data_IF_887807293478
#
_entry.id   IF_887807293478
#
_cell.length_a   1.000
_cell.length_b   1.000
_cell.length_c   1.000
_cell.angle_alpha   90.00
_cell.angle_beta   90.00
_cell.angle_gamma   90.00
#
_symmetry.space_group_name_H-M   'P 1'
#
loop_
_entity.id
_entity.type
_entity.pdbx_description
1 polymer ?
#
# COMPACT_ATOMS: atom_id res chain seq x y z
N UNK A 1 -46.05 -66.76 25.10
CA UNK A 1 -44.87 -66.03 24.45
C UNK A 1 -45.17 -64.65 24.44
N UNK A 2 -44.46 -64.12 24.96
CA UNK A 2 -45.11 -62.44 24.93
C UNK A 2 -43.68 -62.14 25.21
N UNK A 3 -44.04 -61.26 23.95
CA UNK A 3 -42.48 -60.21 23.50
C UNK A 3 -42.85 -59.16 24.14
N UNK A 4 -41.67 -58.58 24.96
CA UNK A 4 -41.24 -57.49 25.54
C UNK A 4 -40.54 -56.75 24.45
N UNK A 5 -41.41 -55.52 23.92
CA UNK A 5 -40.82 -54.23 23.44
C UNK A 5 -40.12 -53.29 24.22
N UNK A 6 -38.94 -53.54 24.03
CA UNK A 6 -38.33 -52.21 24.41
C UNK A 6 -37.82 -51.12 23.78
N UNK A 7 -37.97 -50.09 24.24
CA UNK A 7 -38.53 -48.59 23.81
C UNK A 7 -36.82 -48.49 23.51
N UNK A 8 -36.25 -47.84 22.03
CA UNK A 8 -34.96 -47.20 21.68
C UNK A 8 -34.68 -45.99 22.50
N UNK A 9 -33.76 -45.66 23.64
CA UNK A 9 -34.04 -44.40 23.80
C UNK A 9 -32.93 -43.48 23.05
N UNK A 10 -33.52 -43.39 22.28
CA UNK A 10 -32.27 -42.44 21.05
C UNK A 10 -32.03 -40.77 21.60
N UNK A 11 -32.13 -40.93 22.81
CA UNK A 11 -31.96 -39.24 23.31
C UNK A 11 -30.72 -38.73 23.55
N UNK A 12 -29.51 -39.97 24.00
CA UNK A 12 -28.35 -39.63 24.66
C UNK A 12 -27.05 -39.38 23.56
N UNK A 13 -27.01 -39.15 22.01
CA UNK A 13 -26.08 -38.49 21.33
C UNK A 13 -25.69 -37.47 20.68
N UNK A 14 -27.24 -36.53 21.12
CA UNK A 14 -27.13 -35.22 20.29
C UNK A 14 -26.44 -34.23 21.81
N UNK A 15 -26.40 -34.81 22.88
CA UNK A 15 -26.11 -33.36 24.28
C UNK A 15 -24.54 -33.91 24.07
N UNK A 16 -23.84 -35.09 23.91
CA UNK A 16 -22.35 -35.18 24.12
C UNK A 16 -21.47 -34.00 22.74
N UNK A 17 -21.93 -34.48 21.66
CA UNK A 17 -21.27 -33.13 20.70
C UNK A 17 -21.52 -31.81 21.10
N UNK A 18 -22.86 -31.24 21.53
CA UNK A 18 -22.85 -30.02 22.02
C UNK A 18 -22.10 -29.36 23.14
N UNK A 19 -21.64 -30.46 24.23
CA UNK A 19 -20.43 -30.28 25.58
C UNK A 19 -19.18 -30.49 24.82
N UNK A 20 -18.91 -31.21 23.70
CA UNK A 20 -17.23 -31.30 23.16
C UNK A 20 -17.44 -30.14 22.73
N UNK A 21 -18.20 -29.23 21.69
CA UNK A 21 -17.36 -27.90 20.92
C UNK A 21 -17.45 -27.12 21.89
N UNK A 22 -18.37 -26.81 23.22
CA UNK A 22 -18.56 -25.90 24.35
C UNK A 22 -17.00 -25.81 24.91
N UNK A 23 -16.69 -27.29 25.35
CA UNK A 23 -15.05 -27.44 26.13
C UNK A 23 -14.41 -27.20 25.05
N UNK A 24 -14.44 -27.25 23.55
CA UNK A 24 -13.04 -26.77 22.59
C UNK A 24 -13.28 -25.57 22.91
N UNK A 25 -14.06 -24.63 22.05
CA UNK A 25 -14.05 -23.32 22.24
C UNK A 25 -13.95 -22.89 23.97
N UNK A 26 -14.13 -23.33 24.68
CA UNK A 26 -13.70 -22.92 26.44
C UNK A 26 -11.99 -23.12 26.52
N UNK A 27 -11.73 -24.19 25.73
CA UNK A 27 -9.88 -24.10 25.73
C UNK A 27 -9.13 -23.12 25.13
N UNK A 28 -10.11 -22.69 23.87
CA UNK A 28 -9.52 -22.30 22.83
C UNK A 28 -9.85 -20.29 23.25
N UNK A 29 -10.70 -20.04 23.93
CA UNK A 29 -11.03 -18.82 24.57
C UNK A 29 -9.58 -18.68 25.83
N UNK A 30 -9.65 -19.55 26.13
CA UNK A 30 -8.62 -19.26 27.54
C UNK A 30 -7.26 -19.45 26.96
N UNK A 31 -7.60 -20.06 25.87
CA UNK A 31 -5.71 -19.70 25.03
C UNK A 31 -5.31 -18.75 24.40
N UNK A 32 -6.47 -18.12 24.21
CA UNK A 32 -6.16 -16.86 23.46
C UNK A 32 -6.16 -15.75 24.02
N UNK A 33 -7.23 -15.77 25.46
CA UNK A 33 -6.73 -14.87 26.93
C UNK A 33 -5.46 -14.96 26.89
N UNK A 34 -5.24 -16.11 27.36
CA UNK A 34 -3.21 -16.25 27.89
C UNK A 34 -2.28 -15.45 26.78
N UNK A 35 -3.00 -15.54 25.88
CA UNK A 35 -1.98 -15.32 24.42
C UNK A 35 -2.16 -13.57 24.38
N UNK A 36 -3.03 -13.05 24.52
CA UNK A 36 -3.44 -12.04 24.51
C UNK A 36 -2.75 -10.87 25.61
N UNK A 37 -2.73 -11.28 26.75
CA UNK A 37 -2.19 -11.17 28.06
C UNK A 37 -0.92 -11.07 27.53
N UNK A 38 0.04 -12.03 27.53
CA UNK A 38 1.31 -12.19 27.11
C UNK A 38 1.66 -10.85 26.35
N UNK A 39 0.77 -10.98 25.21
CA UNK A 39 1.38 -9.64 24.38
C UNK A 39 0.16 -8.47 24.16
N UNK A 40 0.19 -8.26 25.26
CA UNK A 40 -0.70 -6.85 25.73
C UNK A 40 0.16 -6.01 25.31
N UNK A 41 1.85 -5.82 25.63
CA UNK A 41 2.63 -5.05 25.11
C UNK A 41 2.72 -4.51 23.58
N UNK A 42 2.41 -5.74 22.82
CA UNK A 42 2.58 -5.37 21.75
C UNK A 42 1.29 -5.06 21.00
N UNK A 43 0.33 -5.69 21.49
CA UNK A 43 -1.27 -5.24 21.08
C UNK A 43 -1.24 -3.58 21.28
N UNK A 44 -0.96 -2.96 22.64
CA UNK A 44 -1.18 -1.50 22.69
C UNK A 44 -0.41 -0.98 22.02
N UNK A 45 0.64 -1.34 21.30
CA UNK A 45 1.76 -0.74 20.72
C UNK A 45 1.56 -0.76 19.58
N UNK A 46 0.69 -1.80 18.55
CA UNK A 46 0.15 -1.95 17.47
C UNK A 46 -1.23 -1.05 17.70
N UNK A 47 -2.06 -1.07 18.44
CA UNK A 47 -3.40 0.11 18.76
C UNK A 47 -2.40 1.55 18.50
N UNK A 48 -1.87 1.85 19.33
CA UNK A 48 -1.32 3.01 19.62
C UNK A 48 -1.21 3.60 18.10
N UNK A 49 -0.33 2.94 17.14
CA UNK A 49 0.33 2.95 16.02
C UNK A 49 -0.97 3.15 15.31
N UNK A 50 -2.25 2.03 15.03
CA UNK A 50 -3.39 2.19 14.34
C UNK A 50 -3.79 3.48 14.55
N UNK A 51 -3.90 3.74 16.17
CA UNK A 51 -4.88 5.01 15.71
C UNK A 51 -4.30 6.47 15.88
N UNK A 52 -2.57 6.16 15.71
CA UNK A 52 -1.93 7.94 15.18
C UNK A 52 -2.05 7.43 13.81
N UNK A 53 -2.36 6.57 12.60
CA UNK A 53 -2.59 6.22 11.51
C UNK A 53 -3.72 6.99 10.67
N UNK A 54 -4.75 6.80 11.96
CA UNK A 54 -6.30 7.10 11.91
C UNK A 54 -6.19 8.62 11.68
N UNK A 55 -5.70 9.69 12.60
CA UNK A 55 -5.68 10.81 12.16
C UNK A 55 -4.96 10.98 11.43
N UNK A 56 -3.89 10.43 10.81
CA UNK A 56 -2.75 11.10 9.61
C UNK A 56 -4.03 10.53 8.44
N UNK A 57 -4.62 9.51 8.65
CA UNK A 57 -5.43 9.15 7.23
C UNK A 57 -6.70 10.50 6.96
N UNK A 58 -7.25 11.04 7.93
CA UNK A 58 -7.83 12.11 7.74
C UNK A 58 -6.86 13.48 7.52
N UNK A 59 -6.22 13.57 7.93
CA UNK A 59 -5.59 14.91 7.62
C UNK A 59 -5.11 15.18 6.24
N UNK A 60 -5.06 14.57 5.24
CA UNK A 60 -4.79 14.32 3.96
C UNK A 60 -2.80 14.34 3.57
N UNK A 61 -2.41 13.43 4.54
CA UNK A 61 -1.03 12.94 4.58
C UNK A 61 -1.03 11.79 3.81
N UNK A 62 0.02 11.48 3.25
CA UNK A 62 0.18 9.53 3.20
C UNK A 62 1.33 9.26 4.22
N UNK A 63 0.92 8.45 4.43
CA UNK A 63 2.02 7.55 5.65
C UNK A 63 3.15 7.07 5.18
N UNK A 64 4.35 7.66 5.69
CA UNK A 64 5.73 7.60 4.58
C UNK A 64 6.67 6.91 5.87
N UNK A 65 7.80 5.90 5.26
CA UNK A 65 8.78 6.13 6.87
C UNK A 65 9.30 7.05 7.22
N UNK A 66 9.44 8.61 6.41
CA UNK A 66 9.63 9.74 7.26
C UNK A 66 8.19 10.20 7.77
N UNK A 67 7.32 9.95 8.02
CA UNK A 67 6.64 10.76 8.90
C UNK A 67 6.77 10.49 10.46
N UNK A 68 6.35 11.59 10.78
CA UNK A 68 7.15 11.86 12.56
C UNK A 68 5.50 11.00 13.64
N UNK A 69 5.19 9.91 12.87
CA UNK A 69 4.57 8.97 14.18
C UNK A 69 4.88 8.99 15.66
N UNK A 70 5.83 9.62 16.06
CA UNK A 70 6.44 10.11 17.50
C UNK A 70 5.96 11.13 17.81
N UNK A 71 5.68 12.53 17.20
CA UNK A 71 4.58 13.80 17.40
C UNK A 71 3.31 13.48 17.49
N UNK A 72 2.77 12.30 17.08
CA UNK A 72 1.37 12.12 16.90
C UNK A 72 0.78 11.48 18.24
N UNK A 73 -0.03 12.03 18.86
CA UNK A 73 -0.76 11.32 20.17
C UNK A 73 -1.62 10.78 19.60
N UNK A 74 -1.41 9.57 20.51
CA UNK A 74 -3.18 8.69 19.68
C UNK A 74 -4.26 9.45 20.74
N UNK A 75 -3.79 10.26 21.88
CA UNK A 75 -5.20 10.53 22.50
C UNK A 75 -5.80 12.06 21.34
N UNK A 76 -5.28 11.96 20.58
CA UNK A 76 -5.48 13.57 19.22
C UNK A 76 -5.54 13.29 18.43
N UNK A 77 -7.41 13.13 18.05
CA UNK A 77 -7.76 12.50 16.75
C UNK A 77 -8.10 13.61 15.83
N UNK A 78 -7.89 14.80 15.99
CA UNK A 78 -8.37 15.83 15.38
C UNK A 78 -7.38 16.02 13.57
N UNK A 79 -8.07 15.78 12.77
CA UNK A 79 -7.29 16.15 11.18
C UNK A 79 -6.26 16.98 10.80
N UNK A 80 -6.70 18.12 11.65
CA UNK A 80 -6.10 19.24 11.45
C UNK A 80 -5.31 19.44 12.26
N UNK A 81 -4.83 19.25 13.66
CA UNK A 81 -4.07 19.32 14.30
C UNK A 81 -3.12 17.87 13.62
N UNK A 82 -3.01 16.66 13.14
CA UNK A 82 -2.12 16.04 12.65
C UNK A 82 -1.57 16.60 11.51
N UNK A 83 -2.49 17.50 10.60
CA UNK A 83 -2.17 18.17 9.01
C UNK A 83 -1.15 19.19 9.97
N UNK A 84 -0.90 19.70 10.84
CA UNK A 84 0.11 21.02 11.35
C UNK A 84 1.34 20.52 11.43
N UNK A 85 1.40 19.86 12.63
CA UNK A 85 2.21 18.79 13.12
C UNK A 85 3.40 17.72 11.85
N UNK A 86 2.48 17.31 11.10
CA UNK A 86 3.44 16.76 9.77
C UNK A 86 3.58 17.52 9.03
N UNK A 87 2.87 18.94 8.82
CA UNK A 87 3.16 19.87 7.57
C UNK A 87 4.73 20.36 8.25
N UNK A 88 4.72 21.20 9.00
CA UNK A 88 5.58 21.78 10.43
C UNK A 88 7.01 20.90 10.27
N UNK A 89 6.99 19.84 11.00
CA UNK A 89 8.18 18.69 10.68
C UNK A 89 8.85 18.69 9.04
N UNK A 90 7.82 18.10 8.09
CA UNK A 90 8.41 18.18 6.92
C UNK A 90 9.16 19.52 6.17
N UNK A 91 8.27 20.44 6.77
CA UNK A 91 8.83 21.96 6.61
C UNK A 91 10.83 22.39 7.44
N UNK A 92 10.48 22.01 8.24
CA UNK A 92 11.41 22.18 9.42
C UNK A 92 12.62 21.06 8.82
N UNK A 93 12.27 20.02 8.56
CA UNK A 93 13.13 18.75 8.45
C UNK A 93 13.53 18.28 7.14
N UNK A 94 13.32 19.20 6.27
CA UNK A 94 13.28 18.68 4.84
C UNK A 94 14.55 18.20 4.52
N UNK A 95 15.83 18.54 4.81
CA UNK A 95 17.22 18.34 4.42
C UNK A 95 17.33 16.84 5.18
N UNK A 96 16.76 16.35 5.84
CA UNK A 96 17.16 14.93 6.73
C UNK A 96 16.00 14.20 5.44
N UNK A 97 14.92 14.82 5.44
CA UNK A 97 13.80 14.01 4.71
C UNK A 97 14.25 13.96 3.23
N UNK A 98 14.57 14.90 2.28
CA UNK A 98 15.29 14.71 1.15
C UNK A 98 16.41 13.51 1.36
N UNK A 99 17.58 13.67 1.75
CA UNK A 99 18.76 12.77 2.28
C UNK A 99 17.86 11.33 2.38
N UNK A 100 16.85 11.27 2.84
CA UNK A 100 16.26 9.78 3.37
C UNK A 100 15.33 8.92 2.11
N UNK A 101 14.71 10.17 1.32
CA UNK A 101 14.22 9.52 0.03
C UNK A 101 15.48 9.02 -1.15
N UNK A 102 16.35 10.35 -0.84
CA UNK A 102 17.70 9.62 -1.69
C UNK A 102 17.81 8.13 -1.04
N UNK A 103 18.54 8.20 -0.22
CA UNK A 103 19.44 6.85 0.18
C UNK A 103 18.24 5.67 -0.43
N UNK A 104 16.98 5.46 0.00
CA UNK A 104 16.05 4.88 -0.19
C UNK A 104 15.80 4.62 -1.76
N UNK A 105 15.78 5.36 -2.32
CA UNK A 105 15.45 4.81 -3.98
C UNK A 105 16.70 4.50 -4.54
N UNK A 106 18.10 4.73 -4.07
CA UNK A 106 19.23 4.37 -3.99
C UNK A 106 19.33 2.88 -3.93
N UNK A 107 18.69 2.26 -2.48
CA UNK A 107 19.17 1.27 -1.93
C UNK A 107 18.30 0.11 -2.82
N UNK A 108 17.43 0.73 -3.64
CA UNK A 108 15.89 -0.10 -4.40
C UNK A 108 16.77 -0.64 -5.76
N UNK A 109 17.64 0.16 -6.06
CA UNK A 109 17.99 -0.09 -7.57
C UNK A 109 17.25 0.06 -9.15
N UNK A 110 17.12 1.43 -8.20
CA UNK A 110 16.15 2.15 -9.38
C UNK A 110 17.36 1.98 -10.23
N UNK A 111 16.51 2.81 -11.76
CA UNK A 111 17.66 2.90 -12.92
C UNK A 111 17.61 4.51 -13.14
N UNK A 112 18.91 4.78 -13.91
CA UNK A 112 19.17 5.85 -13.99
C UNK A 112 18.07 7.09 -14.36
N UNK A 113 17.11 6.52 -14.71
CA UNK A 113 16.34 7.72 -15.34
C UNK A 113 14.97 8.21 -14.31
N UNK A 114 14.78 7.48 -13.39
CA UNK A 114 13.82 7.35 -12.48
C UNK A 114 14.66 8.03 -10.91
N UNK A 115 15.66 7.75 -11.43
CA UNK A 115 16.95 8.49 -9.99
C UNK A 115 16.84 9.86 -10.41
N UNK A 116 17.31 10.55 -11.66
CA UNK A 116 17.58 11.56 -12.37
C UNK A 116 16.19 12.52 -12.43
N UNK A 117 15.24 11.94 -12.32
CA UNK A 117 13.59 12.26 -12.42
C UNK A 117 13.06 13.04 -10.66
N UNK A 118 13.51 11.74 -9.96
CA UNK A 118 13.23 11.81 -7.92
C UNK A 118 13.96 13.26 -8.27
N UNK A 119 15.45 13.02 -8.33
CA UNK A 119 16.70 14.37 -7.79
C UNK A 119 15.57 15.41 -8.18
N UNK A 120 15.37 15.72 -9.80
CA UNK A 120 14.78 16.87 -9.70
C UNK A 120 13.39 17.59 -9.24
N UNK A 121 12.60 16.32 -9.04
CA UNK A 121 11.34 16.27 -8.11
C UNK A 121 11.52 17.31 -6.41
N UNK A 122 12.61 16.27 -6.23
CA UNK A 122 12.62 16.63 -4.93
C UNK A 122 13.54 18.25 -4.95
N UNK A 123 14.44 18.83 -5.89
CA UNK A 123 15.40 20.23 -6.10
C UNK A 123 13.67 21.02 -6.32
N UNK A 124 12.76 20.60 -7.38
CA UNK A 124 11.60 21.13 -7.07
C UNK A 124 10.98 21.37 -6.33
N UNK A 125 10.78 20.32 -4.90
CA UNK A 125 10.26 20.63 -3.84
C UNK A 125 11.14 21.47 -2.60
N UNK A 126 12.34 21.51 -2.58
CA UNK A 126 12.80 22.39 -1.50
C UNK A 126 12.86 23.81 -2.07
N UNK A 127 12.66 23.90 -3.79
CA UNK A 127 12.38 25.13 -3.85
C UNK A 127 11.29 26.03 -4.40
N UNK A 128 10.17 25.22 -3.60
CA UNK A 128 8.72 25.37 -3.42
C UNK A 128 7.89 25.44 -4.72
N UNK A 129 8.43 24.88 -5.56
CA UNK A 129 8.15 24.87 -7.01
C UNK A 129 6.92 23.48 -7.21
N UNK A 130 6.45 23.49 -6.22
CA UNK A 130 5.65 22.73 -5.67
C UNK A 130 4.51 21.78 -6.89
N UNK A 131 4.23 22.75 -7.71
CA UNK A 131 3.37 22.15 -9.16
C UNK A 131 4.71 21.45 -9.89
N UNK A 132 5.30 21.82 -9.92
CA UNK A 132 6.01 21.05 -10.87
C UNK A 132 6.40 19.41 -10.27
N UNK A 133 6.53 18.93 -9.30
CA UNK A 133 6.83 17.98 -8.74
C UNK A 133 5.75 16.77 -8.95
N UNK A 134 4.70 16.87 -9.13
CA UNK A 134 3.43 15.89 -9.82
C UNK A 134 3.44 16.07 -11.39
N UNK A 135 3.90 16.84 -11.51
CA UNK A 135 4.15 16.46 -13.36
C UNK A 135 5.12 16.10 -13.70
N UNK A 136 6.24 16.10 -12.94
CA UNK A 136 7.80 15.87 -13.16
C UNK A 136 7.32 13.91 -13.08
N UNK A 137 6.97 13.19 -12.13
CA UNK A 137 6.93 11.88 -11.38
C UNK A 137 5.90 11.44 -12.19
N UNK A 138 4.84 12.00 -12.68
CA UNK A 138 3.79 10.96 -13.21
C UNK A 138 3.77 10.10 -14.57
N UNK A 139 4.82 11.46 -15.23
CA UNK A 139 5.47 10.63 -17.12
C UNK A 139 6.00 9.24 -16.55
N UNK A 140 7.32 10.02 -15.76
CA UNK A 140 8.26 8.17 -15.33
C UNK A 140 7.81 7.28 -14.73
N UNK A 141 6.44 7.32 -13.83
CA UNK A 141 5.48 5.81 -13.06
C UNK A 141 5.36 5.29 -14.87
N UNK A 142 4.68 6.47 -15.59
CA UNK A 142 4.25 5.58 -16.58
C UNK A 142 5.17 4.55 -17.69
N UNK A 143 6.78 5.56 -17.91
CA UNK A 143 7.35 4.80 -18.32
C UNK A 143 7.97 3.58 -18.15
N UNK A 144 8.41 3.61 -16.86
CA UNK A 144 8.20 2.09 -15.92
C UNK A 144 7.42 1.54 -16.03
N UNK A 145 6.10 1.69 -16.03
CA UNK A 145 5.28 0.24 -16.03
C UNK A 145 5.09 0.10 -17.59
N UNK A 146 5.50 0.91 -18.39
CA UNK A 146 5.06 0.04 -19.94
C UNK A 146 6.51 -0.59 -20.06
N UNK A 147 7.78 -0.26 -19.77
CA UNK A 147 8.82 -1.17 -19.87
C UNK A 147 8.79 -2.77 -19.02
N UNK A 148 8.20 -2.85 -17.84
CA UNK A 148 8.07 -3.81 -16.42
C UNK A 148 6.78 -5.03 -17.43
N UNK A 149 5.62 -4.19 -18.35
CA UNK A 149 4.60 -4.69 -18.89
C UNK A 149 4.67 -5.59 -20.01
N UNK A 150 5.79 -5.31 -20.80
CA UNK A 150 6.17 -5.68 -22.35
C UNK A 150 5.19 -4.75 -23.28
N UNK A 151 4.87 -3.98 -23.08
CA UNK A 151 3.57 -2.77 -24.01
C UNK A 151 4.94 -2.27 -25.05
N UNK A 152 5.59 -2.80 -26.01
CA UNK A 152 6.24 -2.56 -26.65
C UNK A 152 5.88 -1.90 -27.90
N UNK A 153 4.37 -1.70 -27.84
CA UNK A 153 3.66 -1.00 -28.60
C UNK A 153 3.47 0.67 -28.03
N UNK A 154 3.26 1.65 -29.01
CA UNK A 154 2.36 2.91 -28.46
C UNK A 154 0.83 2.83 -27.93
N UNK A 155 0.52 1.71 -27.42
CA UNK A 155 -0.79 1.03 -26.67
C UNK A 155 -1.01 2.24 -25.61
N UNK A 156 -2.14 2.92 -25.28
CA UNK A 156 -2.73 3.57 -24.96
C UNK A 156 -2.43 3.43 -23.45
N UNK A 157 -1.78 4.73 -22.62
CA UNK A 157 -1.20 4.60 -21.35
C UNK A 157 -2.06 3.92 -20.40
N UNK A 158 -3.45 4.21 -20.82
CA UNK A 158 -4.48 3.89 -19.80
C UNK A 158 -4.80 2.19 -19.61
N UNK A 159 -4.57 1.58 -20.56
CA UNK A 159 -4.30 0.12 -20.73
C UNK A 159 -2.99 -0.22 -19.69
N UNK A 160 -2.27 0.06 -19.97
CA UNK A 160 -0.70 -0.45 -19.07
C UNK A 160 -0.85 0.15 -17.90
N UNK A 161 -1.78 0.89 -17.03
CA UNK A 161 -2.28 1.48 -15.73
C UNK A 161 -2.89 0.59 -15.11
N UNK A 162 -4.24 0.20 -15.67
CA UNK A 162 -4.58 -0.80 -15.41
C UNK A 162 -5.07 -2.06 -15.25
N UNK A 163 -3.66 -3.00 -16.10
CA UNK A 163 -2.72 -3.83 -15.95
C UNK A 163 -1.47 -3.73 -15.43
N UNK A 164 -0.80 -2.97 -14.82
CA UNK A 164 -0.30 -2.61 -13.59
C UNK A 164 -0.78 -2.96 -12.18
N UNK A 165 -2.24 -2.10 -12.32
CA UNK A 165 -2.90 -2.62 -11.09
C UNK A 165 -3.27 -4.00 -10.72
N UNK A 166 -3.63 -4.48 -11.88
CA UNK A 166 -3.83 -6.06 -11.93
C UNK A 166 -2.49 -6.77 -11.17
N UNK A 167 -1.70 -6.31 -11.75
CA UNK A 167 -0.31 -7.04 -11.73
C UNK A 167 0.11 -6.78 -10.17
N UNK A 168 -0.05 -5.77 -9.23
CA UNK A 168 -0.01 -5.48 -8.37
C UNK A 168 -0.76 -5.95 -7.15
N UNK A 169 -1.93 -6.22 -8.07
CA UNK A 169 -3.23 -6.87 -7.27
C UNK A 169 -2.79 -8.10 -6.84
N UNK A 170 -2.18 -8.88 -8.06
CA UNK A 170 -1.62 -10.41 -7.94
C UNK A 170 -0.75 -10.27 -6.69
N UNK A 171 0.11 -9.02 -6.84
CA UNK A 171 1.26 -9.29 -5.61
C UNK A 171 0.33 -9.57 -4.06
N UNK A 172 -0.90 -9.50 -3.83
CA UNK A 172 -1.59 -9.85 -2.55
C UNK A 172 -0.94 -9.49 -1.62
N UNK A 173 -0.82 -10.14 0.02
CA UNK A 173 0.03 -9.70 0.52
C UNK A 173 1.64 -9.76 0.32
N UNK A 174 2.13 -10.63 -0.55
CA UNK A 174 3.52 -10.21 -0.86
C UNK A 174 4.07 -8.76 -1.28
N UNK A 175 3.18 -8.06 -1.31
CA UNK A 175 3.47 -6.22 -1.77
C UNK A 175 3.93 -5.96 -0.93
N UNK A 176 3.50 -6.22 0.22
CA UNK A 176 3.95 -5.35 1.62
C UNK A 176 5.24 -5.59 1.91
N UNK A 177 5.62 -6.71 1.95
CA UNK A 177 7.13 -7.34 2.26
C UNK A 177 8.13 -7.07 1.40
N UNK A 178 7.77 -6.77 0.06
CA UNK A 178 8.10 -6.36 -0.94
C UNK A 178 8.70 -4.83 -1.14
N UNK A 179 7.50 -4.38 -0.89
CA UNK A 179 7.70 -2.69 -0.60
C UNK A 179 8.14 -1.95 0.32
N UNK A 180 7.96 -3.17 1.46
CA UNK A 180 8.23 -2.45 2.98
C UNK A 180 7.28 -1.30 3.32
N UNK A 181 6.31 -1.42 2.78
CA UNK A 181 5.29 -0.21 3.14
C UNK A 181 4.33 -1.21 3.32
N UNK A 182 3.44 -1.14 4.38
CA UNK A 182 2.12 -1.70 4.77
C UNK A 182 1.52 -0.30 5.47
N UNK A 183 0.54 0.34 4.44
CA UNK A 183 -0.19 1.17 3.90
C UNK A 183 -1.36 0.14 3.23
N UNK A 184 -3.10 0.27 3.72
CA UNK A 184 -3.71 0.27 2.45
C UNK A 184 -4.09 1.72 2.07
N UNK A 185 -4.16 2.73 2.60
CA UNK A 185 -4.11 3.92 2.33
C UNK A 185 -3.38 4.10 0.98
N UNK A 186 -2.38 3.86 0.78
CA UNK A 186 -1.17 4.13 -0.20
C UNK A 186 -1.58 3.06 -1.22
N UNK A 187 -2.15 1.78 -0.94
CA UNK A 187 -2.49 1.04 -1.80
C UNK A 187 -4.16 1.20 -2.60
N UNK A 188 -5.11 1.48 -2.05
CA UNK A 188 -5.79 2.53 -2.41
C UNK A 188 -5.90 3.82 -3.28
N UNK A 189 -4.85 4.87 -2.50
CA UNK A 189 -4.84 5.71 -3.43
C UNK A 189 -3.93 5.41 -4.82
N UNK A 190 -3.42 4.46 -4.84
CA UNK A 190 -2.75 4.13 -6.70
C UNK A 190 -3.02 3.43 -7.01
N UNK A 191 -4.19 2.28 -6.42
CA UNK A 191 -5.50 1.63 -7.30
C UNK A 191 -6.48 2.38 -7.95
N UNK A 192 -6.88 3.39 -6.65
CA UNK A 192 -7.83 4.03 -7.12
C UNK A 192 -8.18 5.42 -7.51
N UNK A 193 -7.45 6.19 -6.76
CA UNK A 193 -6.85 7.71 -7.38
C UNK A 193 -5.90 7.72 -7.92
N UNK A 194 -4.93 7.44 -8.10
CA UNK A 194 -3.33 8.39 -8.57
C UNK A 194 -3.80 8.47 -10.24
N UNK A 195 -4.86 7.03 -10.84
CA UNK A 195 -4.97 7.37 -12.71
C UNK A 195 -6.85 6.73 -12.24
N UNK A 196 -7.52 7.91 -11.54
CA UNK A 196 -8.90 7.59 -11.80
C UNK A 196 -8.99 9.40 -13.13
N UNK A 197 -9.96 8.39 -13.85
CA UNK A 197 -10.21 9.58 -15.48
C UNK A 197 -11.38 10.43 -14.31
N UNK A 198 -11.07 11.54 -15.16
CA UNK A 198 -11.42 12.99 -14.46
C UNK A 198 -12.46 13.55 -15.80
N UNK A 199 -13.71 12.91 -15.42
CA UNK A 199 -14.78 13.37 -16.27
C UNK A 199 -16.01 14.46 -16.59
N UNK A 200 -16.27 15.16 -15.17
CA UNK A 200 -17.24 15.66 -14.72
C UNK A 200 -16.55 16.58 -13.92
N UNK A 201 -17.33 17.73 -13.73
CA UNK A 201 -17.25 18.50 -13.15
C UNK A 201 -16.93 18.92 -11.35
N UNK A 202 -18.24 17.90 -10.90
CA UNK A 202 -18.46 16.74 -9.50
C UNK A 202 -17.05 16.77 -9.18
N UNK A 203 -16.01 15.87 -9.76
CA UNK A 203 -15.13 15.30 -9.73
C UNK A 203 -13.64 16.10 -9.55
N UNK A 204 -13.99 16.95 -10.24
CA UNK A 204 -12.96 18.54 -10.31
C UNK A 204 -13.06 18.67 -8.87
N UNK A 205 -14.16 19.48 -8.31
CA UNK A 205 -14.14 19.89 -7.27
C UNK A 205 -14.15 18.93 -6.10
N UNK A 206 -14.46 17.54 -6.10
CA UNK A 206 -13.76 16.69 -5.29
C UNK A 206 -12.17 16.98 -4.81
N UNK A 207 -11.52 16.77 -6.29
CA UNK A 207 -10.18 16.56 -6.40
C UNK A 207 -9.38 18.08 -5.87
N UNK A 208 -10.19 19.42 -6.00
CA UNK A 208 -9.31 20.06 -5.37
C UNK A 208 -9.55 20.49 -3.95
N UNK A 209 -9.76 19.87 -3.47
CA UNK A 209 -10.13 19.70 -1.99
C UNK A 209 -9.35 18.43 -1.83
N UNK A 210 -8.72 17.14 -2.09
CA UNK A 210 -7.93 16.77 -1.81
C UNK A 210 -6.92 16.75 -2.06
N UNK A 211 -5.24 16.78 -1.04
CA UNK A 211 -4.27 16.82 -1.75
C UNK A 211 -2.89 16.22 -2.45
N UNK A 212 -3.67 14.77 -2.02
CA UNK A 212 -3.24 13.74 -3.06
C UNK A 212 -3.26 14.30 -4.30
N UNK A 213 -2.11 14.36 -5.00
CA UNK A 213 -2.37 14.40 -6.97
C UNK A 213 -3.23 13.11 -7.33
N UNK A 214 -4.00 13.61 -8.42
CA UNK A 214 -4.12 12.89 -9.46
C UNK A 214 -3.53 13.58 -10.55
N UNK A 215 -3.07 12.37 -11.48
CA UNK A 215 -2.51 12.44 -12.72
C UNK A 215 -3.48 13.01 -13.63
N UNK A 216 -4.31 12.87 -13.94
CA UNK A 216 -5.40 12.83 -15.31
C UNK A 216 -5.56 14.62 -14.58
N UNK A 217 -6.14 14.63 -13.22
CA UNK A 217 -6.50 16.50 -12.98
C UNK A 217 -4.77 17.25 -13.39
N UNK A 218 -3.96 16.52 -12.72
CA UNK A 218 -2.76 17.63 -12.57
C UNK A 218 -2.61 17.51 -14.01
N UNK A 219 -2.19 16.90 -14.86
CA UNK A 219 -1.57 16.56 -16.31
C UNK A 219 -2.37 17.85 -17.77
N UNK A 220 -3.65 17.60 -17.14
CA UNK A 220 -4.52 18.33 -18.17
C UNK A 220 -5.21 19.50 -17.45
N UNK A 221 -4.35 20.07 -16.76
CA UNK A 221 -4.53 21.07 -15.55
C UNK A 221 -6.06 21.34 -15.29
N UNK A 222 -6.85 20.92 -14.87
CA UNK A 222 -8.14 20.55 -14.19
C UNK A 222 -7.97 20.99 -12.66
N UNK A 223 -7.00 20.62 -11.80
CA UNK A 223 -6.53 21.15 -10.79
C UNK A 223 -5.07 21.71 -10.63
N UNK A 224 -4.69 22.59 -9.66
CA UNK A 224 -3.84 22.59 -9.59
C UNK A 224 -3.03 22.37 -8.22
N UNK A 225 -2.47 21.64 -8.02
CA UNK A 225 -1.57 20.97 -6.81
C UNK A 225 -0.31 21.96 -6.35
N UNK A 226 -0.89 22.91 -5.97
CA UNK A 226 0.67 24.25 -5.56
C UNK A 226 1.23 24.35 -4.39
N UNK A 227 1.20 23.44 -3.41
CA UNK A 227 1.46 23.21 -2.05
C UNK A 227 2.15 22.20 -1.66
N UNK A 228 3.19 22.43 -0.59
CA UNK A 228 4.14 21.74 0.25
C UNK A 228 3.16 19.81 0.11
N UNK A 229 2.17 20.06 0.63
CA UNK A 229 1.49 18.70 1.00
C UNK A 229 1.34 17.86 -0.05
N UNK A 230 0.59 18.62 -1.26
CA UNK A 230 0.72 17.80 -2.57
C UNK A 230 1.32 17.36 -2.93
N UNK A 231 2.86 18.46 -3.33
CA UNK A 231 3.73 18.10 -3.95
C UNK A 231 4.98 16.95 -3.09
N UNK A 232 4.61 16.55 -1.86
CA UNK A 232 5.60 15.55 -1.10
C UNK A 232 4.49 14.40 -1.17
N UNK A 233 3.27 14.80 -0.93
CA UNK A 233 2.43 13.57 -1.31
C UNK A 233 2.64 12.71 -2.74
N UNK A 234 2.66 13.66 -3.68
CA UNK A 234 3.20 13.16 -5.25
C UNK A 234 4.67 12.27 -5.11
N UNK A 235 5.80 12.68 -4.17
CA UNK A 235 6.92 12.01 -3.88
C UNK A 235 6.63 10.54 -3.58
N UNK A 236 5.68 10.51 -2.28
CA UNK A 236 5.23 9.63 -1.22
C UNK A 236 4.63 8.48 -2.32
N UNK A 237 3.43 8.86 -3.06
CA UNK A 237 3.06 7.92 -4.06
C UNK A 237 4.35 7.70 -5.13
N UNK A 238 4.63 8.75 -6.13
CA UNK A 238 5.52 8.06 -6.84
C UNK A 238 6.53 6.57 -6.52
N UNK A 239 6.95 6.95 -4.80
CA UNK A 239 7.94 6.12 -4.45
C UNK A 239 7.20 4.77 -4.75
N UNK A 240 6.00 4.35 -3.90
CA UNK A 240 5.52 3.82 -4.00
C UNK A 240 4.93 2.99 -5.35
N UNK A 241 4.59 3.83 -6.48
CA UNK A 241 4.15 2.92 -7.59
C UNK A 241 5.71 2.46 -8.19
N UNK A 242 6.67 3.31 -7.59
CA UNK A 242 8.08 2.06 -8.32
C UNK A 242 8.23 1.40 -7.55
N UNK A 243 8.35 0.87 -6.57
CA UNK A 243 8.24 0.33 -5.89
C UNK A 243 7.51 -1.61 -5.87
N UNK A 244 6.07 -0.63 -6.04
CA UNK A 244 5.17 -1.77 -6.76
C UNK A 244 5.63 -2.18 -8.19
N UNK A 245 5.81 -1.37 -9.25
CA UNK A 245 6.67 -2.06 -10.60
C UNK A 245 7.64 -2.43 -10.09
N UNK A 246 8.80 -2.53 -9.82
CA UNK A 246 10.12 -3.32 -9.45
C UNK A 246 9.26 -4.92 -9.07
N UNK A 247 8.09 -4.65 -7.83
CA UNK A 247 7.97 -5.89 -7.23
C UNK A 247 7.21 -6.64 -8.10
N UNK A 248 6.22 -6.25 -8.97
CA UNK A 248 6.15 -6.88 -10.11
C UNK A 248 7.07 -7.45 -11.35
N UNK A 249 7.69 -6.57 -11.59
CA UNK A 249 9.27 -7.26 -12.13
C UNK A 249 9.61 -8.41 -11.53
N UNK A 250 10.30 -8.31 -10.40
CA UNK A 250 10.61 -9.55 -9.59
C UNK A 250 9.88 -10.70 -9.67
N UNK A 251 8.77 -10.51 -9.38
CA UNK A 251 7.61 -11.23 -9.77
C UNK A 251 7.71 -12.32 -11.25
N UNK A 252 7.56 -11.49 -12.03
CA UNK A 252 7.61 -12.14 -12.99
C UNK A 252 9.15 -12.77 -13.61
N UNK A 253 10.19 -12.36 -13.35
CA UNK A 253 11.45 -12.97 -13.51
C UNK A 253 11.23 -14.14 -12.66
N UNK A 254 11.30 -14.20 -11.28
CA UNK A 254 10.65 -15.73 -10.31
C UNK A 254 10.07 -16.44 -10.68
N UNK A 255 8.79 -16.23 -11.41
CA UNK A 255 7.97 -16.89 -12.27
C UNK A 255 8.85 -17.49 -13.36
N UNK A 256 9.72 -16.87 -14.19
CA UNK A 256 10.26 -17.33 -15.19
C UNK A 256 11.36 -18.13 -15.47
N UNK A 257 11.76 -17.82 -14.10
CA UNK A 257 13.27 -18.83 -13.47
C UNK A 257 12.66 -19.93 -13.10
N UNK A 258 11.60 -20.24 -12.66
CA UNK A 258 10.72 -21.63 -12.07
C UNK A 258 10.43 -22.46 -13.20
N UNK A 259 10.02 -21.77 -14.50
CA UNK A 259 9.59 -22.41 -15.79
C UNK A 259 10.66 -22.94 -16.36
N UNK A 260 11.69 -22.03 -16.48
CA UNK A 260 12.85 -22.60 -16.98
C UNK A 260 13.41 -24.16 -15.81
N UNK A 261 13.66 -24.12 -14.69
CA UNK A 261 14.13 -25.62 -14.13
C UNK A 261 13.21 -26.21 -14.51
N UNK A 262 11.61 -26.23 -14.79
CA UNK A 262 11.11 -27.65 -14.79
C UNK A 262 11.05 -28.04 -16.06
N UNK A 263 11.22 -27.39 -16.85
CA UNK A 263 11.62 -27.75 -18.15
C UNK A 263 13.14 -28.64 -18.23
N UNK A 264 13.89 -28.39 -17.64
CA UNK A 264 15.04 -28.98 -17.46
C UNK A 264 15.06 -30.35 -16.95
N UNK A 265 14.26 -30.86 -15.79
CA UNK A 265 13.65 -31.56 -14.92
C UNK A 265 12.88 -32.71 -16.00
N UNK A 266 12.33 -32.43 -17.07
CA UNK A 266 11.00 -33.31 -17.21
C UNK A 266 12.16 -33.91 -18.62
N UNK A 267 13.44 -33.99 -18.88
CA UNK A 267 14.09 -34.88 -19.75
C UNK A 267 14.28 -36.39 -19.58
N UNK A 268 13.69 -37.32 -19.54
CA UNK A 268 12.93 -38.52 -19.28
C UNK A 268 13.94 -39.63 -19.50
N UNK A 269 13.98 -40.77 -18.64
CA UNK A 269 15.60 -41.65 -19.13
C UNK A 269 15.39 -42.30 -20.42
N UNK A 270 16.55 -42.56 -20.44
CA UNK A 270 17.00 -43.05 -22.25
C UNK A 270 16.13 -44.41 -21.91
N UNK A 271 15.65 -45.06 -22.61
CA UNK A 271 15.42 -46.94 -22.61
C UNK A 271 16.68 -47.80 -22.64
#
# INVERSE_FOLDING_TARGET
>A
MTALIVPDTGEAKASTDLDDLFRTLKVAALRARRWLRRHEPLLTALLDTWVRFHALDRSGWLPHYTTPFHLLDPAEQDPAVARRIVGHYYEAEWPAVEAAFRRRLCDHGFDAETLATFDEALVAHRHGLYRATPRTLFPDIERRAREVLGNDGLTSSQASLRDLRRAVDSLGVDNFSRTGVLSPKLYRMFAEHLYSNVKTLKRVAELKGDPVPNRHAALHGLVVYANGQASLNALIMAEYAHLSILAVARRAADTAALAVDATSFSVSPQP
#
